data_IF_988076431319
#
_entry.id   IF_988076431319
#
_cell.length_a   1.000
_cell.length_b   1.000
_cell.length_c   1.000
_cell.angle_alpha   90.00
_cell.angle_beta   90.00
_cell.angle_gamma   90.00
#
_symmetry.space_group_name_H-M   'P 1'
#
loop_
_entity.id
_entity.type
_entity.pdbx_description
1 polymer ?
#
# COMPACT_ATOMS: atom_id res chain seq x y z
N UNK A 1 -13.46 -14.99 26.74
CA UNK A 1 -12.47 -13.60 26.77
C UNK A 1 -11.18 -13.95 27.04
N UNK A 2 -10.47 -13.94 26.14
CA UNK A 2 -9.08 -13.64 26.40
C UNK A 2 -8.11 -12.60 27.57
N UNK A 3 -8.58 -12.71 28.53
CA UNK A 3 -7.91 -11.09 28.85
C UNK A 3 -6.22 -10.98 28.59
N UNK A 4 -6.39 -9.25 27.69
CA UNK A 4 -4.75 -9.22 26.90
C UNK A 4 -4.16 -8.78 28.41
N UNK A 5 -3.10 -9.87 29.08
CA UNK A 5 -2.44 -9.18 30.15
C UNK A 5 -1.35 -8.28 29.80
N UNK A 6 -1.04 -7.10 30.51
CA UNK A 6 -0.17 -5.99 29.84
C UNK A 6 1.18 -6.92 29.35
N UNK A 7 2.09 -6.84 28.83
CA UNK A 7 3.12 -8.11 28.07
C UNK A 7 4.14 -6.92 29.53
N UNK A 8 5.24 -7.82 29.42
CA UNK A 8 6.99 -7.43 30.52
C UNK A 8 7.37 -6.20 29.13
N UNK A 9 8.61 -6.42 29.83
CA UNK A 9 9.59 -5.02 29.02
C UNK A 9 9.69 -6.12 28.06
N UNK A 10 10.51 -7.32 28.31
CA UNK A 10 10.89 -7.86 27.08
C UNK A 10 9.94 -8.35 26.11
N UNK A 11 8.49 -8.71 26.59
CA UNK A 11 7.67 -8.99 25.56
C UNK A 11 7.57 -7.78 24.75
N UNK A 12 7.22 -6.51 25.46
CA UNK A 12 7.00 -5.47 24.50
C UNK A 12 7.86 -5.08 22.93
N UNK A 13 9.53 -5.36 23.95
CA UNK A 13 10.70 -5.08 22.85
C UNK A 13 10.40 -6.04 21.73
N UNK A 14 10.15 -7.15 22.01
CA UNK A 14 9.71 -8.38 20.91
C UNK A 14 8.41 -7.76 20.03
N UNK A 15 7.62 -7.18 20.66
CA UNK A 15 6.11 -6.89 19.71
C UNK A 15 6.72 -5.54 18.97
N UNK A 16 7.11 -4.53 19.34
CA UNK A 16 7.89 -3.31 18.87
C UNK A 16 8.48 -3.66 17.64
N UNK A 17 9.43 -4.89 18.12
CA UNK A 17 10.40 -5.40 16.83
C UNK A 17 9.19 -5.72 15.68
N UNK A 18 8.51 -6.83 15.53
CA UNK A 18 7.74 -7.74 14.99
C UNK A 18 6.92 -6.13 14.09
N UNK A 19 6.03 -5.24 14.76
CA UNK A 19 5.34 -4.01 14.57
C UNK A 19 6.49 -3.34 13.21
N UNK A 20 7.26 -2.67 14.34
CA UNK A 20 8.02 -1.98 12.75
C UNK A 20 9.12 -2.81 11.95
N UNK A 21 9.08 -4.03 12.11
CA UNK A 21 9.49 -4.89 10.82
C UNK A 21 8.15 -4.48 9.82
N UNK A 22 7.48 -5.37 10.16
CA UNK A 22 5.95 -4.95 9.59
C UNK A 22 5.65 -4.13 8.56
N UNK A 23 5.91 -2.60 9.56
CA UNK A 23 5.94 -1.23 8.80
C UNK A 23 6.43 -0.80 7.93
N UNK A 24 7.96 -1.13 8.13
CA UNK A 24 9.74 -0.85 7.34
C UNK A 24 8.99 -1.77 5.89
N UNK A 25 9.26 -3.08 6.25
CA UNK A 25 8.96 -4.30 4.98
C UNK A 25 7.70 -4.67 4.05
N UNK A 26 6.15 -4.30 5.14
CA UNK A 26 5.25 -4.92 4.60
C UNK A 26 5.30 -6.51 4.34
N UNK A 27 5.59 -6.82 5.94
CA UNK A 27 5.74 -8.37 5.98
C UNK A 27 5.68 -8.86 6.95
N UNK A 28 6.01 -10.04 7.47
CA UNK A 28 6.09 -10.31 9.01
C UNK A 28 7.46 -10.70 8.96
N UNK A 29 8.53 -10.76 10.40
CA UNK A 29 9.51 -11.28 10.30
C UNK A 29 9.72 -12.42 10.51
N UNK A 30 10.09 -13.12 9.72
CA UNK A 30 10.96 -14.76 10.04
C UNK A 30 11.33 -14.77 11.29
N UNK A 31 11.77 -16.26 11.73
CA UNK A 31 12.05 -16.04 13.68
C UNK A 31 13.70 -16.22 13.25
N UNK A 32 14.14 -16.40 12.30
CA UNK A 32 15.82 -15.75 12.39
C UNK A 32 16.04 -14.22 12.11
N UNK A 33 15.14 -13.69 11.21
CA UNK A 33 15.01 -12.37 11.50
C UNK A 33 15.35 -11.25 12.49
N UNK A 34 13.94 -12.53 13.68
CA UNK A 34 13.45 -11.94 15.14
C UNK A 34 14.84 -11.66 15.70
N UNK A 35 15.20 -13.47 15.64
CA UNK A 35 16.73 -13.82 16.30
C UNK A 35 17.71 -13.14 16.18
N UNK A 36 18.20 -12.31 15.04
CA UNK A 36 19.16 -11.71 14.70
C UNK A 36 18.91 -10.24 14.57
N UNK A 37 17.99 -9.94 14.74
CA UNK A 37 16.88 -8.41 15.35
C UNK A 37 17.23 -7.86 16.53
N UNK A 38 17.22 -9.07 17.64
CA UNK A 38 17.11 -9.11 19.15
C UNK A 38 17.96 -9.39 19.41
N UNK A 39 19.02 -10.06 18.75
CA UNK A 39 20.04 -10.76 19.71
C UNK A 39 20.19 -12.06 20.64
N UNK A 40 18.65 -12.78 19.77
CA UNK A 40 18.45 -14.05 20.83
C UNK A 40 19.73 -15.65 20.33
N UNK A 41 19.66 -16.01 21.31
CA UNK A 41 20.46 -16.84 21.17
C UNK A 41 20.79 -18.51 20.19
N UNK A 42 19.41 -18.31 20.41
CA UNK A 42 18.66 -19.32 18.91
C UNK A 42 17.17 -19.21 18.51
N UNK A 43 17.05 -19.82 17.65
CA UNK A 43 16.09 -19.79 17.20
C UNK A 43 14.58 -20.66 17.67
N UNK A 44 14.64 -21.41 18.58
CA UNK A 44 13.71 -22.44 19.67
C UNK A 44 13.67 -21.15 20.63
N UNK A 45 14.51 -20.03 20.93
CA UNK A 45 13.93 -19.36 21.98
C UNK A 45 13.23 -18.10 21.75
N UNK A 46 13.40 -18.09 20.33
CA UNK A 46 12.24 -17.28 19.38
C UNK A 46 10.83 -17.44 19.10
N UNK A 47 10.83 -18.58 18.93
CA UNK A 47 9.51 -19.55 19.21
C UNK A 47 8.90 -19.51 20.37
N UNK A 48 10.02 -19.94 21.29
CA UNK A 48 9.09 -19.68 22.78
C UNK A 48 8.60 -18.87 23.08
N UNK A 49 9.24 -17.43 22.70
CA UNK A 49 9.04 -16.58 23.25
C UNK A 49 7.83 -15.87 22.49
N UNK A 50 7.94 -16.21 20.96
CA UNK A 50 6.14 -16.10 20.28
C UNK A 50 5.31 -16.83 20.51
N UNK A 51 4.86 -17.84 20.47
CA UNK A 51 4.40 -18.73 20.76
C UNK A 51 3.73 -18.26 22.31
N UNK A 52 3.99 -17.69 23.01
CA UNK A 52 4.05 -17.34 24.50
C UNK A 52 2.97 -15.92 24.24
N UNK A 53 3.49 -14.97 23.48
CA UNK A 53 2.40 -14.21 22.94
C UNK A 53 1.97 -14.45 22.28
N UNK A 54 1.79 -15.28 21.41
CA UNK A 54 0.24 -15.81 21.09
C UNK A 54 -1.03 -16.34 21.94
N UNK A 55 -0.37 -17.16 23.05
CA UNK A 55 -1.02 -17.73 23.92
C UNK A 55 -1.55 -16.72 24.69
N UNK A 56 -1.00 -15.62 25.16
CA UNK A 56 -1.44 -14.24 25.49
C UNK A 56 -2.04 -13.17 24.80
N UNK A 57 -2.61 -13.59 23.86
CA UNK A 57 -3.48 -12.58 22.99
C UNK A 57 -2.82 -11.58 22.49
N UNK A 58 -1.61 -11.33 22.38
CA UNK A 58 -0.45 -10.12 21.94
C UNK A 58 -0.07 -10.40 20.75
N UNK A 59 0.01 -11.66 20.05
CA UNK A 59 0.48 -12.00 18.35
C UNK A 59 -1.29 -12.81 18.11
N UNK A 60 -1.06 -12.84 16.63
CA UNK A 60 -1.51 -14.31 16.15
C UNK A 60 -1.19 -14.40 14.86
N UNK A 61 -1.25 -15.97 14.66
CA UNK A 61 -0.66 -16.75 13.36
C UNK A 61 -1.88 -16.35 12.36
N UNK A 62 -1.95 -16.04 11.30
CA UNK A 62 -3.43 -16.56 10.39
C UNK A 62 -3.05 -18.02 9.88
N UNK A 63 -2.07 -18.79 9.36
CA UNK A 63 -1.89 -19.33 9.11
C UNK A 63 -0.85 -20.58 8.98
N UNK A 64 -0.65 -21.43 8.74
CA UNK A 64 0.65 -22.29 8.92
C UNK A 64 1.95 -21.48 7.98
N UNK A 65 1.97 -20.58 7.32
CA UNK A 65 2.63 -20.04 6.72
C UNK A 65 3.94 -19.28 7.36
N UNK A 66 4.93 -19.34 6.46
CA UNK A 66 5.86 -18.58 7.33
C UNK A 66 5.59 -17.02 7.10
N UNK A 67 6.15 -15.90 7.77
CA UNK A 67 5.87 -15.13 7.96
C UNK A 67 4.03 -14.53 7.85
N UNK A 68 3.14 -14.85 8.84
CA UNK A 68 1.92 -15.26 9.12
C UNK A 68 1.86 -14.67 10.65
N UNK A 69 2.76 -14.06 10.73
CA UNK A 69 2.84 -13.19 12.54
C UNK A 69 2.04 -12.06 12.29
N UNK A 70 0.98 -11.67 13.31
CA UNK A 70 0.41 -10.27 13.61
C UNK A 70 0.41 -9.63 14.67
N UNK A 71 0.46 -8.29 15.17
CA UNK A 71 0.44 -7.57 16.58
C UNK A 71 -1.12 -7.38 16.58
N UNK A 72 -1.70 -8.13 17.38
CA UNK A 72 -2.99 -7.99 17.75
C UNK A 72 -3.00 -6.52 19.13
N UNK A 73 -3.68 -5.53 18.50
CA UNK A 73 -4.09 -4.23 19.44
C UNK A 73 -3.08 -3.36 18.31
N UNK A 74 -2.68 -3.72 17.60
CA UNK A 74 -1.89 -2.44 16.60
C UNK A 74 -2.96 -1.94 16.02
N UNK A 75 -3.78 -1.14 16.92
CA UNK A 75 -4.44 -0.22 15.98
C UNK A 75 -4.09 0.53 14.96
N UNK A 76 -2.61 0.52 14.34
CA UNK A 76 -2.77 1.21 13.32
C UNK A 76 -2.45 0.40 11.81
N UNK A 77 -3.83 0.07 12.09
CA UNK A 77 -4.61 -0.80 10.96
C UNK A 77 -6.21 -0.86 11.04
N UNK A 78 -6.86 0.03 11.09
CA UNK A 78 -8.48 0.27 10.56
C UNK A 78 -8.81 1.52 9.55
N UNK A 79 -7.83 2.61 9.57
CA UNK A 79 -7.52 3.30 8.07
C UNK A 79 -6.76 2.13 7.05
N UNK A 80 -7.66 2.02 6.16
CA UNK A 80 -7.27 1.72 4.76
C UNK A 80 -7.68 2.77 4.35
N UNK A 81 -6.87 4.40 4.57
CA UNK A 81 -6.48 5.15 3.68
C UNK A 81 -5.38 4.09 3.31
N UNK A 82 -5.50 3.64 1.73
CA UNK A 82 -4.67 4.27 0.69
C UNK A 82 -3.55 4.64 1.44
N UNK A 83 -2.59 4.27 1.45
CA UNK A 83 -1.32 4.63 1.79
C UNK A 83 -1.56 5.71 0.46
N UNK A 84 -1.66 7.35 0.94
CA UNK A 84 -1.87 8.36 0.19
C UNK A 84 -0.01 8.39 -0.68
N UNK A 85 -0.25 7.92 -2.21
CA UNK A 85 0.36 7.50 -3.09
C UNK A 85 1.75 8.38 -2.97
N UNK A 86 3.00 8.37 -2.08
CA UNK A 86 3.57 9.27 -1.71
C UNK A 86 3.33 10.09 -3.13
N UNK A 87 3.08 11.29 -2.78
CA UNK A 87 2.97 12.78 -3.69
C UNK A 87 3.67 12.32 -5.12
N UNK A 88 5.17 12.00 -4.78
CA UNK A 88 6.09 12.09 -5.98
C UNK A 88 5.53 10.85 -6.96
N UNK A 89 4.94 9.59 -6.27
CA UNK A 89 4.81 8.56 -7.12
C UNK A 89 3.30 8.79 -8.02
N UNK A 90 2.38 9.56 -7.65
CA UNK A 90 1.52 10.14 -8.02
C UNK A 90 1.22 11.19 -9.33
N UNK A 91 2.92 12.16 -9.46
CA UNK A 91 2.66 12.68 -10.22
C UNK A 91 2.86 12.29 -12.14
N UNK A 92 3.76 11.53 -11.90
CA UNK A 92 3.92 10.84 -13.10
C UNK A 92 2.83 10.09 -13.96
N UNK A 93 1.97 9.38 -13.55
CA UNK A 93 0.42 9.76 -13.99
C UNK A 93 0.14 10.69 -14.57
N UNK A 94 -0.05 12.17 -13.56
CA UNK A 94 -0.73 13.24 -14.65
C UNK A 94 0.52 13.52 -15.61
N UNK A 95 1.55 13.56 -15.55
CA UNK A 95 2.34 13.93 -16.27
C UNK A 95 2.28 13.24 -17.45
N UNK A 96 1.57 12.13 -17.23
CA UNK A 96 1.48 10.76 -18.51
C UNK A 96 0.47 11.39 -19.21
N UNK A 97 -0.75 11.65 -18.10
CA UNK A 97 -2.20 11.94 -19.12
C UNK A 97 -1.81 13.39 -19.82
N UNK A 98 -1.05 14.12 -19.53
CA UNK A 98 -0.85 15.61 -19.96
C UNK A 98 -0.37 15.26 -21.18
N UNK A 99 0.91 14.49 -21.68
CA UNK A 99 1.47 14.76 -22.46
C UNK A 99 0.88 13.94 -24.01
N UNK A 100 0.00 12.89 -23.50
CA UNK A 100 -0.62 12.00 -24.03
C UNK A 100 -1.92 12.79 -24.57
N UNK A 101 -2.73 13.80 -23.58
CA UNK A 101 -3.59 14.69 -24.50
C UNK A 101 -2.68 15.89 -25.38
N UNK A 102 -1.38 16.62 -24.78
CA UNK A 102 -0.77 17.34 -25.88
C UNK A 102 -0.47 16.61 -27.38
N UNK A 103 0.06 15.02 -27.01
CA UNK A 103 -0.15 14.60 -28.55
C UNK A 103 -1.13 14.69 -29.26
N UNK A 104 -2.54 14.34 -28.80
CA UNK A 104 -3.32 14.18 -29.62
C UNK A 104 -4.36 15.81 -29.69
N UNK A 105 -4.02 16.70 -29.09
CA UNK A 105 -4.49 17.88 -29.30
C UNK A 105 -3.66 18.55 -30.64
N UNK A 106 -2.50 18.28 -30.77
CA UNK A 106 -1.55 18.75 -31.78
C UNK A 106 -2.04 17.79 -33.09
N UNK A 107 -2.66 16.50 -32.73
CA UNK A 107 -2.65 15.58 -34.05
C UNK A 107 -4.00 16.47 -34.72
N UNK A 108 -3.51 16.36 -36.30
CA UNK A 108 -5.32 16.92 -37.40
C UNK A 108 -5.90 15.61 -37.36
N UNK A 109 -5.62 14.08 -36.63
CA UNK A 109 -6.56 13.29 -36.45
C UNK A 109 -6.65 12.01 -35.27
N UNK A 110 -6.74 12.95 -34.02
CA UNK A 110 -6.59 11.94 -32.33
C UNK A 110 -7.06 10.47 -33.06
N UNK A 111 -6.31 9.47 -32.86
CA UNK A 111 -6.71 8.38 -32.75
C UNK A 111 -7.86 7.67 -31.88
N UNK A 112 -8.66 6.91 -31.86
CA UNK A 112 -9.40 6.57 -30.89
C UNK A 112 -9.13 5.42 -29.68
N UNK A 113 -8.12 4.70 -30.48
CA UNK A 113 -7.83 4.08 -29.06
C UNK A 113 -6.95 4.48 -28.13
N UNK A 114 -6.03 5.65 -28.61
CA UNK A 114 -5.70 6.85 -27.86
C UNK A 114 -6.69 7.43 -26.67
N UNK A 115 -7.60 7.90 -27.49
CA UNK A 115 -8.69 8.58 -26.50
C UNK A 115 -9.11 7.40 -25.41
N UNK A 116 -9.46 6.00 -25.51
CA UNK A 116 -9.54 5.08 -24.83
C UNK A 116 -8.75 5.03 -23.42
N UNK A 117 -7.51 4.93 -24.17
CA UNK A 117 -6.26 4.59 -23.20
C UNK A 117 -6.41 6.14 -22.04
N UNK A 118 -6.37 7.59 -22.81
CA UNK A 118 -6.52 8.68 -21.62
C UNK A 118 -7.87 8.47 -20.86
N UNK A 119 -8.92 8.08 -21.26
CA UNK A 119 -10.23 7.72 -20.19
C UNK A 119 -10.07 6.57 -19.71
N UNK A 120 -9.41 5.64 -19.89
CA UNK A 120 -9.31 4.63 -18.61
C UNK A 120 -8.09 5.46 -17.45
N UNK A 121 -6.84 6.37 -17.96
CA UNK A 121 -6.09 6.73 -16.88
C UNK A 121 -6.56 7.69 -16.38
N UNK A 122 -7.23 8.88 -16.46
CA UNK A 122 -7.82 9.84 -15.79
C UNK A 122 -9.14 9.14 -15.21
N UNK A 123 -9.76 8.19 -15.43
CA UNK A 123 -10.46 7.19 -14.05
C UNK A 123 -9.39 6.79 -13.39
N UNK A 124 -8.54 6.53 -13.69
CA UNK A 124 -6.88 6.10 -12.42
C UNK A 124 -6.88 6.94 -11.86
N UNK A 125 -6.72 8.53 -12.10
CA UNK A 125 -6.84 9.36 -11.10
C UNK A 125 -7.83 10.04 -10.48
N UNK A 126 -9.20 9.32 -10.34
CA UNK A 126 -10.12 9.60 -9.84
C UNK A 126 -9.67 8.59 -8.90
N UNK A 127 -9.74 7.26 -8.87
CA UNK A 127 -9.54 6.18 -7.96
C UNK A 127 -8.77 6.62 -6.50
N UNK A 128 -7.30 7.26 -7.61
CA UNK A 128 -6.31 7.43 -6.53
C UNK A 128 -6.72 8.82 -5.91
N UNK A 129 -7.72 9.96 -6.10
CA UNK A 129 -8.17 10.68 -5.43
C UNK A 129 -7.41 12.42 -5.85
N UNK A 130 -7.07 12.19 -7.13
CA UNK A 130 -6.27 13.13 -7.78
C UNK A 130 -7.03 13.70 -8.65
N UNK A 131 -8.33 14.37 -7.66
CA UNK A 131 -9.24 15.17 -8.38
C UNK A 131 -9.27 16.58 -9.10
N UNK A 132 -8.50 17.36 -8.83
CA UNK A 132 -7.96 18.20 -9.89
C UNK A 132 -7.33 18.07 -11.01
N UNK A 133 -7.08 17.27 -10.93
CA UNK A 133 -6.14 16.65 -12.42
C UNK A 133 -7.16 16.46 -13.17
N UNK A 134 -8.05 15.22 -12.45
CA UNK A 134 -9.65 14.83 -13.26
C UNK A 134 -9.97 16.54 -13.64
N UNK A 135 -10.56 17.29 -13.16
CA UNK A 135 -11.36 18.32 -13.61
C UNK A 135 -10.42 19.38 -14.92
N UNK A 136 -8.97 19.21 -14.38
CA UNK A 136 -8.28 19.75 -15.55
C UNK A 136 -8.44 19.18 -17.18
N UNK A 137 -8.49 17.46 -16.74
CA UNK A 137 -7.86 17.03 -18.19
C UNK A 137 -9.55 16.62 -19.24
N UNK A 138 -10.73 16.73 -18.05
CA UNK A 138 -11.72 16.35 -18.64
C UNK A 138 -12.50 17.12 -20.05
N UNK A 139 -12.45 18.26 -19.87
CA UNK A 139 -12.29 19.39 -21.27
C UNK A 139 -11.68 19.15 -22.33
N UNK A 140 -10.01 18.96 -21.99
CA UNK A 140 -9.66 18.79 -23.08
C UNK A 140 -9.56 17.28 -23.79
N UNK A 141 -9.91 16.12 -23.08
CA UNK A 141 -10.08 15.02 -24.04
C UNK A 141 -11.77 14.97 -24.67
N UNK A 142 -12.85 15.90 -23.89
CA UNK A 142 -13.48 16.15 -24.75
C UNK A 142 -13.77 16.54 -26.04
N UNK A 143 -12.87 17.69 -26.04
CA UNK A 143 -12.46 18.47 -27.52
C UNK A 143 -11.51 17.68 -28.36
N UNK A 144 -11.22 16.91 -27.69
CA UNK A 144 -10.00 15.73 -28.91
C UNK A 144 -11.00 14.95 -28.99
N UNK A 145 -12.15 13.98 -28.77
CA UNK A 145 -12.75 13.33 -28.61
C UNK A 145 -14.13 13.80 -29.80
N UNK A 146 -14.43 15.47 -29.66
CA UNK A 146 -15.25 16.19 -30.72
C UNK A 146 -14.48 16.23 -32.28
N UNK A 147 -13.25 16.30 -32.18
CA UNK A 147 -12.41 16.53 -33.22
C UNK A 147 -11.98 14.79 -34.17
N UNK A 148 -12.15 14.11 -33.30
CA UNK A 148 -12.16 12.59 -33.79
C UNK A 148 -13.37 11.86 -34.08
N UNK A 149 -14.51 12.65 -34.23
CA UNK A 149 -16.08 12.36 -34.19
C UNK A 149 -16.50 13.27 -35.24
N UNK A 150 -15.94 14.69 -35.31
CA UNK A 150 -16.45 14.96 -36.74
C UNK A 150 -16.30 14.86 -37.98
N UNK A 151 -15.76 14.02 -38.40
CA UNK A 151 -15.75 13.20 -39.40
C UNK A 151 -16.57 11.96 -39.59
#
# INVERSE_FOLDING_TARGET
MTESLRPTKKQKILLDFIDSFIREHGYSPSYREIMSGLRYNSVATVALHVNNLIKRGHLRKRDNSARSLEVVGSDSMREGKLEAVKATQEKWLVDRVDAMLKTQEEADRPAEKDIDDIYVLIGALHVLGLDDAVRAFVPRLTDVKKRSNAN
#
